data_IF_610990309930
#
_entry.id   IF_610990309930
#
_cell.length_a   1.000
_cell.length_b   1.000
_cell.length_c   1.000
_cell.angle_alpha   90.00
_cell.angle_beta   90.00
_cell.angle_gamma   90.00
#
_symmetry.space_group_name_H-M   'P 1'
#
loop_
_entity.id
_entity.type
_entity.pdbx_description
1 polymer ?
#
# COMPACT_ATOMS: atom_id res chain seq x y z
N UNK A 1 31.27 2.20 2.57
CA UNK A 1 30.93 1.14 2.71
C UNK A 1 30.51 0.04 1.82
N UNK A 2 31.20 -1.10 1.49
CA UNK A 2 30.80 -1.77 0.60
C UNK A 2 29.66 -2.98 1.16
N UNK A 3 28.70 -3.20 0.20
CA UNK A 3 27.83 -4.40 0.81
C UNK A 3 28.13 -5.89 0.80
N UNK A 4 28.77 -5.99 1.92
CA UNK A 4 29.27 -7.39 2.22
C UNK A 4 28.03 -8.61 2.52
N UNK A 5 26.97 -8.61 2.56
CA UNK A 5 26.05 -9.19 3.07
C UNK A 5 25.29 -9.89 1.56
N UNK A 6 24.60 -10.51 1.57
CA UNK A 6 24.02 -11.08 0.34
C UNK A 6 22.44 -12.13 0.87
N UNK A 7 21.63 -11.20 0.47
CA UNK A 7 20.27 -11.68 0.47
C UNK A 7 20.31 -12.87 -0.53
N UNK A 8 19.34 -13.94 -0.82
CA UNK A 8 19.40 -15.00 -1.76
C UNK A 8 17.85 -15.52 -1.44
N UNK A 9 17.05 -15.85 -2.36
CA UNK A 9 15.96 -16.39 -2.36
C UNK A 9 15.25 -16.84 -3.69
N UNK A 10 14.51 -17.82 -3.93
CA UNK A 10 14.44 -18.35 -4.84
C UNK A 10 12.88 -17.99 -4.94
N UNK A 11 12.57 -17.65 -6.72
CA UNK A 11 11.58 -17.35 -7.41
C UNK A 11 11.81 -18.20 -8.22
N UNK A 12 10.13 -17.74 -9.18
CA UNK A 12 9.68 -18.03 -10.30
C UNK A 12 10.43 -17.02 -11.22
N UNK A 13 10.94 -17.68 -12.55
CA UNK A 13 11.48 -17.29 -13.41
C UNK A 13 10.66 -16.24 -14.27
N UNK A 14 9.62 -16.73 -14.47
CA UNK A 14 8.99 -15.43 -15.52
C UNK A 14 8.05 -14.49 -14.53
N UNK A 15 8.25 -14.56 -12.70
CA UNK A 15 8.08 -13.44 -12.52
C UNK A 15 9.11 -13.05 -11.91
N UNK A 16 10.12 -13.19 -11.88
CA UNK A 16 11.40 -12.64 -12.18
C UNK A 16 11.63 -11.39 -13.77
N UNK A 17 11.56 -12.10 -14.44
CA UNK A 17 11.28 -11.56 -15.88
C UNK A 17 10.01 -9.93 -15.84
N UNK A 18 9.15 -10.35 -15.50
CA UNK A 18 8.14 -9.43 -15.62
C UNK A 18 8.75 -8.28 -14.52
N UNK A 19 9.33 -8.50 -13.19
CA UNK A 19 9.38 -7.39 -12.11
C UNK A 19 11.04 -6.53 -13.09
N UNK A 20 11.31 -7.13 -13.69
CA UNK A 20 12.58 -6.71 -14.09
C UNK A 20 12.78 -5.77 -15.09
N UNK A 21 11.31 -6.50 -16.15
CA UNK A 21 11.24 -5.01 -16.99
C UNK A 21 10.42 -4.16 -16.33
N UNK A 22 9.65 -4.08 -15.63
CA UNK A 22 9.01 -2.82 -14.93
C UNK A 22 10.17 -2.24 -13.79
N UNK A 23 11.17 -2.27 -13.36
CA UNK A 23 12.19 -2.05 -12.27
C UNK A 23 13.03 -1.00 -13.46
N UNK A 24 13.07 -1.54 -14.49
CA UNK A 24 14.21 -0.67 -15.68
C UNK A 24 13.24 -0.06 -16.41
N UNK A 25 11.96 -0.03 -16.66
CA UNK A 25 10.92 1.47 -16.49
C UNK A 25 11.41 2.07 -15.90
N UNK A 26 11.46 1.79 -14.66
CA UNK A 26 11.42 2.89 -13.36
C UNK A 26 12.67 3.57 -13.07
N UNK A 27 13.55 3.00 -14.09
CA UNK A 27 15.28 3.17 -13.91
C UNK A 27 15.64 2.37 -12.09
N UNK A 28 15.58 1.43 -12.23
CA UNK A 28 16.41 1.00 -10.57
C UNK A 28 16.24 -0.50 -10.88
N UNK A 29 17.04 -1.13 -10.47
CA UNK A 29 17.21 -2.52 -10.04
C UNK A 29 16.86 -3.03 -9.42
N UNK A 30 16.67 -4.69 -10.05
CA UNK A 30 16.25 -5.24 -8.55
C UNK A 30 16.55 -5.64 -7.08
N UNK A 31 18.21 -5.52 -7.36
CA UNK A 31 18.75 -4.85 -5.87
C UNK A 31 18.73 -3.78 -5.21
N UNK A 32 18.08 -2.51 -5.93
CA UNK A 32 18.18 -1.56 -5.53
C UNK A 32 16.91 -1.53 -4.82
N UNK A 33 15.59 -2.26 -5.68
CA UNK A 33 14.51 -2.95 -5.25
C UNK A 33 14.25 -3.38 -4.11
N UNK A 34 14.79 -4.53 -3.77
CA UNK A 34 15.08 -5.38 -2.47
C UNK A 34 15.69 -4.16 -1.13
N UNK A 35 16.85 -3.48 -1.72
CA UNK A 35 17.23 -3.04 -0.49
C UNK A 35 16.07 -2.11 0.05
N UNK A 36 15.25 -0.91 -0.94
CA UNK A 36 14.38 -0.18 -0.68
C UNK A 36 13.63 -1.08 0.19
N UNK A 37 12.85 -2.28 -0.02
CA UNK A 37 11.87 -2.97 0.88
C UNK A 37 12.49 -3.52 1.82
N UNK A 38 13.53 -3.80 2.27
CA UNK A 38 14.35 -3.97 3.41
C UNK A 38 14.50 -3.15 4.42
N UNK A 39 14.47 -1.47 3.69
CA UNK A 39 14.77 -0.15 4.35
C UNK A 39 13.06 0.41 5.39
N UNK A 40 12.43 -0.11 4.28
CA UNK A 40 10.97 0.03 4.69
C UNK A 40 10.49 -1.19 5.76
N UNK A 41 11.16 -1.91 5.73
CA UNK A 41 10.77 -2.78 6.74
C UNK A 41 11.37 -2.41 7.89
N UNK A 42 12.74 -1.82 8.12
CA UNK A 42 13.28 -1.46 9.17
C UNK A 42 12.46 -0.37 9.90
N UNK A 43 12.07 0.55 8.78
CA UNK A 43 11.69 1.89 9.31
C UNK A 43 10.27 1.68 9.70
N UNK A 44 9.44 0.76 8.71
CA UNK A 44 8.35 0.86 9.83
C UNK A 44 7.57 0.01 11.13
N UNK A 45 8.77 -1.02 11.10
CA UNK A 45 8.93 -2.21 12.20
C UNK A 45 8.11 -3.45 11.86
N UNK A 46 7.64 -3.49 10.39
CA UNK A 46 6.73 -4.36 10.20
C UNK A 46 6.55 -4.49 8.23
N UNK A 47 5.90 -5.17 7.91
CA UNK A 47 5.82 -5.18 6.61
C UNK A 47 5.54 -3.76 5.66
N UNK A 48 6.44 -2.92 4.36
CA UNK A 48 6.05 -1.75 4.04
C UNK A 48 5.19 -1.55 3.09
N UNK A 49 4.05 -2.79 3.61
CA UNK A 49 2.83 -2.31 2.69
C UNK A 49 1.65 -3.17 3.41
N UNK A 50 0.51 -2.66 3.03
CA UNK A 50 -0.75 -3.15 3.83
C UNK A 50 -0.83 -4.91 3.08
N UNK A 51 -0.84 -6.06 4.45
CA UNK A 51 -1.28 -7.22 4.54
C UNK A 51 -2.64 -7.72 4.49
N UNK A 52 -3.63 -6.90 3.46
CA UNK A 52 -4.91 -6.96 3.64
C UNK A 52 -5.23 -7.96 2.41
N UNK A 53 -5.89 -8.93 3.01
CA UNK A 53 -6.84 -9.46 2.34
C UNK A 53 -8.32 -9.20 2.52
N UNK A 54 -8.83 -8.01 1.58
CA UNK A 54 -10.03 -7.55 1.46
C UNK A 54 -11.24 -8.32 1.73
N UNK A 55 -11.71 -8.13 2.77
CA UNK A 55 -13.05 -8.79 3.27
C UNK A 55 -14.19 -8.60 1.94
N UNK A 56 -15.29 -9.78 2.04
CA UNK A 56 -16.47 -9.06 1.27
C UNK A 56 -17.17 -7.90 1.47
N UNK A 57 -17.14 -7.57 2.07
CA UNK A 57 -17.35 -5.88 2.97
C UNK A 57 -16.96 -4.60 1.99
N UNK A 58 -15.28 -5.08 2.29
CA UNK A 58 -14.70 -3.81 1.92
C UNK A 58 -14.44 -3.91 0.20
N UNK A 59 -14.54 -5.02 -0.32
CA UNK A 59 -15.16 -4.76 -1.71
C UNK A 59 -15.79 -4.83 -2.46
N UNK A 60 -17.29 -4.91 -1.53
CA UNK A 60 -18.70 -4.48 -2.14
C UNK A 60 -18.11 -2.88 -1.76
N UNK A 61 -17.96 -2.75 -0.88
CA UNK A 61 -17.88 -0.94 -0.51
C UNK A 61 -16.93 -0.15 -1.87
N UNK A 62 -15.81 -0.84 -2.00
CA UNK A 62 -15.34 -0.40 -3.48
C UNK A 62 -15.84 -0.29 -4.68
N UNK A 63 -16.37 -1.55 -4.93
CA UNK A 63 -17.18 -1.74 -6.21
C UNK A 63 -18.55 -0.58 -6.27
N UNK A 64 -18.98 -0.50 -4.75
CA UNK A 64 -20.25 0.04 -5.04
C UNK A 64 -19.96 2.10 -5.02
N UNK A 65 -18.64 2.38 -4.49
CA UNK A 65 -18.05 4.08 -4.72
C UNK A 65 -17.69 3.81 -5.84
N UNK A 66 -16.87 2.97 -6.64
CA UNK A 66 -16.63 3.16 -8.23
C UNK A 66 -18.22 2.91 -8.89
N UNK A 67 -18.99 2.33 -8.92
CA UNK A 67 -20.24 2.56 -9.66
C UNK A 67 -21.46 3.86 -9.31
N UNK A 68 -20.73 4.61 -8.18
CA UNK A 68 -21.87 5.66 -7.76
C UNK A 68 -23.16 5.14 -6.38
N UNK A 69 -22.84 3.65 -6.01
CA UNK A 69 -23.95 2.87 -5.83
C UNK A 69 -24.10 3.35 -4.14
N UNK A 70 -24.93 3.72 -3.29
CA UNK A 70 -24.50 4.10 -1.54
C UNK A 70 -23.77 5.13 -1.07
N UNK A 71 -23.76 6.14 -2.17
CA UNK A 71 -22.59 7.31 -2.05
C UNK A 71 -23.59 8.61 -1.74
N UNK A 72 -23.04 9.60 -0.62
CA UNK A 72 -23.76 10.70 -0.75
C UNK A 72 -22.69 11.82 -0.94
N UNK A 73 -23.24 12.68 -1.64
CA UNK A 73 -22.37 13.99 -2.27
C UNK A 73 -21.93 15.07 -0.30
N UNK A 74 -21.10 14.70 -0.26
CA UNK A 74 -20.72 15.86 1.33
C UNK A 74 -19.69 16.67 0.51
N UNK A 75 -19.71 18.54 1.46
CA UNK A 75 -18.43 19.36 1.26
C UNK A 75 -17.39 18.73 2.23
N UNK A 76 -16.19 19.28 2.25
CA UNK A 76 -15.48 19.05 2.84
C UNK A 76 -15.52 19.81 4.68
N UNK A 77 -16.19 20.97 4.53
CA UNK A 77 -16.91 21.51 5.57
C UNK A 77 -17.40 20.97 6.39
N UNK A 78 -19.23 19.86 5.70
CA UNK A 78 -19.68 19.07 6.15
C UNK A 78 -19.12 18.07 7.01
N UNK A 79 -17.98 17.26 6.51
CA UNK A 79 -17.09 16.62 6.90
C UNK A 79 -16.20 16.56 8.28
N UNK A 80 -15.73 17.50 8.54
CA UNK A 80 -14.86 19.00 9.38
C UNK A 80 -16.06 18.98 9.99
N UNK A 81 -16.83 19.42 10.03
CA UNK A 81 -17.80 19.75 11.29
C UNK A 81 -18.74 18.30 11.74
N UNK A 82 -19.36 17.60 10.88
CA UNK A 82 -19.23 16.13 11.87
C UNK A 82 -18.31 15.33 12.41
N UNK A 83 -16.83 15.62 12.21
CA UNK A 83 -16.35 14.33 12.54
C UNK A 83 -15.92 15.54 13.54
N UNK A 84 -16.11 16.83 14.00
CA UNK A 84 -15.75 17.65 15.52
C UNK A 84 -16.90 17.76 16.42
N UNK A 85 -18.54 17.04 15.77
CA UNK A 85 -19.45 16.77 16.43
C UNK A 85 -19.36 15.24 17.33
N UNK A 86 -18.97 14.34 16.82
CA UNK A 86 -18.35 13.20 17.19
C UNK A 86 -17.77 13.01 18.40
N UNK A 87 -16.53 13.72 18.28
CA UNK A 87 -15.71 13.61 18.85
C UNK A 87 -15.75 14.72 20.43
N UNK A 88 -16.79 14.99 20.45
CA UNK A 88 -16.91 16.25 21.36
C UNK A 88 -18.03 15.99 22.25
N UNK A 89 -18.88 14.81 22.30
CA UNK A 89 -19.86 14.36 23.13
C UNK A 89 -19.15 13.20 24.24
N UNK A 90 -17.81 13.03 24.31
CA UNK A 90 -17.07 11.59 24.92
C UNK A 90 -16.06 12.42 26.15
N UNK A 91 -15.96 14.03 26.57
CA UNK A 91 -15.44 14.47 27.22
C UNK A 91 -16.38 14.97 28.37
#
# INVERSE_FOLDING_TARGET
>A
MALDTTVRARIDAELKEDVEKILSEIGISTSQAITMFMKGIKRERGIPFELKIPNEETLQAMSDAEMGINMEEVTLDEMIAEHKRGYGANR
#
